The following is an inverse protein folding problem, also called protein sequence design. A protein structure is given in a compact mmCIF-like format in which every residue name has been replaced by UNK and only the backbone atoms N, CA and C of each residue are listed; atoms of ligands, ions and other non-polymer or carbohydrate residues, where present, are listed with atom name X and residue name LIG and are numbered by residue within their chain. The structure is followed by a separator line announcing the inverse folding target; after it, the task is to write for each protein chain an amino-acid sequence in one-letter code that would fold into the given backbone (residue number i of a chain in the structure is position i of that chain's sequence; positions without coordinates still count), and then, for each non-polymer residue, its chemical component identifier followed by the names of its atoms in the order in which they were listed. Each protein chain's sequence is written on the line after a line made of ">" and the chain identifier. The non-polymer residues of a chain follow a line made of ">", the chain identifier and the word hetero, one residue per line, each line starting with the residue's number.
data_IF_794375228983
#
_entry.id   IF_794375228983
#
_cell.length_a   1.000
_cell.length_b   1.000
_cell.length_c   1.000
_cell.angle_alpha   90.00
_cell.angle_beta   90.00
_cell.angle_gamma   90.00
#
_symmetry.space_group_name_H-M   'P 1'
#
loop_
_entity.id
_entity.type
_entity.pdbx_description
1 polymer ?
#
# COMPACT_ATOMS: atom_id res chain seq x y z
N UNK A 1 -30.83 24.13 -35.75
CA UNK A 1 -30.30 23.15 -36.58
C UNK A 1 -29.52 21.64 -35.50
N UNK A 2 -30.20 20.58 -35.94
CA UNK A 2 -30.04 19.37 -35.16
C UNK A 2 -28.42 18.99 -35.90
N UNK A 3 -27.71 18.43 -34.46
CA UNK A 3 -26.37 17.80 -35.44
C UNK A 3 -26.22 16.40 -36.31
N UNK A 4 -27.39 15.99 -36.76
CA UNK A 4 -26.85 15.12 -37.75
C UNK A 4 -27.42 16.02 -39.20
N UNK A 5 -28.41 17.03 -38.83
CA UNK A 5 -28.21 17.63 -40.39
C UNK A 5 -27.11 18.69 -40.25
N UNK A 6 -26.20 18.89 -39.20
CA UNK A 6 -24.75 19.96 -39.99
C UNK A 6 -24.02 18.61 -40.54
N UNK A 7 -24.03 17.43 -39.68
CA UNK A 7 -22.91 16.66 -40.44
C UNK A 7 -23.55 16.35 -42.05
N UNK A 8 -25.02 16.72 -42.17
CA UNK A 8 -24.97 16.21 -43.85
C UNK A 8 -24.25 17.63 -44.75
N UNK A 9 -24.98 18.85 -44.06
CA UNK A 9 -24.28 19.55 -44.72
C UNK A 9 -22.86 19.54 -45.23
N UNK A 10 -21.89 19.62 -44.15
CA UNK A 10 -20.68 19.57 -44.10
C UNK A 10 -20.03 18.53 -45.42
N UNK A 11 -20.62 17.26 -45.39
CA UNK A 11 -20.20 16.31 -46.54
C UNK A 11 -21.06 16.80 -47.97
N UNK A 12 -21.98 17.29 -47.58
CA UNK A 12 -22.62 17.91 -49.47
C UNK A 12 -21.54 19.17 -49.81
N UNK A 13 -20.09 19.81 -49.05
CA UNK A 13 -19.74 20.28 -49.34
C UNK A 13 -20.24 21.73 -49.61
N UNK A 14 -21.26 22.58 -48.92
CA UNK A 14 -22.14 23.57 -48.87
C UNK A 14 -21.52 24.50 -47.88
N UNK A 15 -20.81 25.92 -48.06
CA UNK A 15 -20.48 26.25 -46.88
C UNK A 15 -21.05 26.92 -46.41
N UNK A 16 -21.47 26.72 -45.05
CA UNK A 16 -22.23 27.23 -44.10
C UNK A 16 -22.32 28.70 -44.04
N UNK A 17 -22.54 29.77 -43.80
CA UNK A 17 -22.40 31.01 -43.96
C UNK A 17 -22.40 31.36 -42.48
N UNK A 18 -21.02 32.32 -42.19
CA UNK A 18 -20.95 32.51 -40.64
C UNK A 18 -21.56 33.14 -39.99
N UNK A 19 -22.93 33.93 -40.69
CA UNK A 19 -24.10 34.58 -40.13
C UNK A 19 -25.39 32.98 -39.11
N UNK A 20 -24.89 32.21 -39.44
CA UNK A 20 -25.80 31.03 -39.26
C UNK A 20 -25.04 29.81 -37.72
N UNK A 21 -23.84 30.71 -37.75
CA UNK A 21 -23.24 30.28 -36.47
C UNK A 21 -23.25 31.09 -35.29
N UNK A 22 -23.46 32.53 -35.55
CA UNK A 22 -24.04 33.64 -34.45
C UNK A 22 -25.15 32.94 -33.83
N UNK A 23 -26.17 33.00 -34.96
CA UNK A 23 -27.40 32.37 -34.65
C UNK A 23 -27.68 31.53 -33.60
N UNK A 24 -26.64 30.58 -33.51
CA UNK A 24 -27.02 29.30 -32.78
C UNK A 24 -26.34 29.58 -31.16
N UNK A 25 -25.72 30.49 -31.24
CA UNK A 25 -24.29 31.15 -30.07
C UNK A 25 -25.16 32.04 -29.10
N UNK A 26 -26.23 32.84 -29.73
CA UNK A 26 -27.22 33.43 -29.50
C UNK A 26 -28.51 33.07 -28.42
N UNK A 27 -28.80 31.78 -28.52
CA UNK A 27 -30.02 31.34 -28.54
C UNK A 27 -30.47 30.04 -26.95
N UNK A 28 -29.08 30.84 -26.51
CA UNK A 28 -28.27 29.81 -24.98
C UNK A 28 -27.91 30.55 -23.40
N UNK A 29 -28.00 32.16 -23.85
CA UNK A 29 -27.85 33.10 -22.47
C UNK A 29 -28.92 34.11 -22.72
N UNK A 30 -30.45 33.97 -22.23
CA UNK A 30 -30.79 34.90 -20.95
C UNK A 30 -31.96 33.63 -20.50
N UNK A 31 -32.17 34.38 -19.32
CA UNK A 31 -33.13 33.82 -18.29
C UNK A 31 -32.90 33.10 -17.57
N UNK A 32 -32.20 32.98 -16.47
CA UNK A 32 -32.45 33.00 -14.73
C UNK A 32 -31.26 33.39 -14.17
N UNK A 33 -30.62 34.48 -13.83
CA UNK A 33 -30.25 35.38 -12.85
C UNK A 33 -30.92 35.21 -11.17
N UNK A 34 -31.34 33.99 -11.10
CA UNK A 34 -31.54 34.28 -9.43
C UNK A 34 -30.62 34.06 -8.77
N UNK A 35 -30.59 35.56 -8.56
CA UNK A 35 -29.64 36.02 -7.16
C UNK A 35 -30.51 35.11 -5.68
N UNK A 36 -29.94 34.02 -5.98
CA UNK A 36 -30.09 33.04 -4.04
C UNK A 36 -29.60 33.92 -3.40
N UNK A 37 -30.16 34.74 -2.67
CA UNK A 37 -29.59 35.27 -1.46
C UNK A 37 -28.65 34.36 -0.24
N UNK A 38 -27.97 34.80 0.10
CA UNK A 38 -27.33 34.03 1.37
C UNK A 38 -27.89 33.82 2.42
N UNK A 39 -28.98 32.81 2.45
CA UNK A 39 -30.03 32.42 3.10
C UNK A 39 -28.83 31.78 4.60
N UNK A 40 -28.78 32.88 5.40
CA UNK A 40 -27.80 32.71 6.56
C UNK A 40 -28.64 31.24 7.45
N UNK A 41 -28.25 30.22 6.78
CA UNK A 41 -28.60 28.86 7.47
C UNK A 41 -27.94 29.21 8.92
N UNK A 42 -28.64 29.95 9.97
CA UNK A 42 -28.47 29.56 11.60
C UNK A 42 -29.02 28.11 12.06
N UNK A 43 -27.56 27.63 11.42
CA UNK A 43 -27.60 26.03 12.76
C UNK A 43 -28.16 26.80 14.22
N UNK A 44 -29.29 26.42 14.56
CA UNK A 44 -30.19 26.16 15.25
C UNK A 44 -28.92 25.38 15.85
N UNK A 45 -28.26 25.16 17.11
CA UNK A 45 -27.65 24.67 18.05
C UNK A 45 -28.77 23.91 19.03
N UNK A 46 -29.78 23.01 18.41
CA UNK A 46 -30.65 22.49 19.64
C UNK A 46 -29.53 22.25 20.42
N UNK A 47 -29.80 22.57 21.57
CA UNK A 47 -28.86 22.88 23.45
C UNK A 47 -30.05 20.64 23.07
N UNK A 48 -29.37 19.99 23.24
CA UNK A 48 -30.45 19.26 23.99
C UNK A 48 -29.86 19.05 25.30
N UNK A 49 -31.03 19.85 26.23
CA UNK A 49 -30.67 19.73 27.31
C UNK A 49 -31.40 18.25 27.76
N UNK A 50 -30.80 16.88 28.00
CA UNK A 50 -30.76 16.07 28.61
C UNK A 50 -31.00 16.82 30.22
N UNK A 51 -32.28 17.28 29.81
CA UNK A 51 -33.12 16.96 31.43
C UNK A 51 -32.92 15.33 31.89
N UNK A 52 -31.29 15.09 32.48
CA UNK A 52 -31.49 14.43 33.42
C UNK A 52 -31.14 15.14 35.15
N UNK A 53 -32.66 14.67 35.13
CA UNK A 53 -33.44 15.41 36.59
C UNK A 53 -32.43 14.47 37.75
N UNK A 54 -31.66 15.34 38.57
CA UNK A 54 -31.00 15.18 39.12
C UNK A 54 -32.29 14.56 40.41
N UNK A 55 -32.82 13.35 40.23
CA UNK A 55 -33.28 12.28 41.07
C UNK A 55 -32.01 12.14 42.04
N UNK A 56 -31.85 12.98 43.70
CA UNK A 56 -31.60 12.22 44.96
C UNK A 56 -32.55 11.59 45.36
N UNK A 57 -32.53 10.15 44.50
CA UNK A 57 -32.88 9.67 45.49
C UNK A 57 -31.92 8.32 46.06
N UNK A 58 -32.07 9.17 47.49
CA UNK A 58 -30.39 8.16 48.52
C UNK A 58 -31.26 6.99 48.45
N UNK A 59 -31.32 5.82 47.82
CA UNK A 59 -31.05 4.52 48.06
C UNK A 59 -30.30 3.89 48.26
N UNK A 60 -30.11 3.93 49.80
CA UNK A 60 -28.91 3.39 50.22
C UNK A 60 -28.96 1.77 49.12
N UNK A 61 -28.88 1.22 48.27
CA UNK A 61 -28.58 -0.09 48.30
C UNK A 61 -27.34 -0.26 48.86
N UNK A 62 -27.76 -1.14 49.88
CA UNK A 62 -26.56 -1.94 50.41
C UNK A 62 -25.53 -2.83 49.92
N UNK A 63 -24.39 -2.23 49.20
CA UNK A 63 -23.33 -2.68 48.48
C UNK A 63 -22.79 -3.92 49.21
N UNK A 64 -23.29 -5.43 49.39
CA UNK A 64 -22.76 -6.19 49.81
C UNK A 64 -21.44 -6.05 49.00
N UNK A 65 -20.55 -5.78 50.01
CA UNK A 65 -18.58 -5.83 49.53
C UNK A 65 -18.34 -7.19 49.68
N UNK A 66 -18.72 -7.62 47.77
CA UNK A 66 -18.23 -8.98 46.95
C UNK A 66 -16.13 -8.20 47.35
N UNK A 67 -15.97 -9.65 47.79
CA UNK A 67 -14.33 -9.95 48.16
C UNK A 67 -13.99 -9.33 46.88
N UNK A 68 -12.63 -9.21 47.43
CA UNK A 68 -11.59 -8.47 46.25
C UNK A 68 -11.45 -9.45 45.59
N UNK A 69 -11.53 -10.63 45.31
CA UNK A 69 -11.00 -12.05 44.49
C UNK A 69 -12.71 -11.90 43.58
N UNK A 70 -13.56 -11.44 43.86
CA UNK A 70 -14.71 -11.66 43.08
C UNK A 70 -15.08 -10.60 42.01
N UNK A 71 -14.45 -8.88 42.64
CA UNK A 71 -14.38 -7.93 41.82
C UNK A 71 -13.39 -7.58 40.51
N UNK A 72 -12.21 -8.60 40.75
CA UNK A 72 -11.56 -9.07 39.52
C UNK A 72 -12.32 -9.69 39.15
N UNK A 73 -12.64 -10.71 38.71
CA UNK A 73 -13.05 -11.87 38.44
C UNK A 73 -14.45 -10.99 37.46
N UNK A 74 -15.19 -10.36 38.10
CA UNK A 74 -16.56 -9.62 37.50
C UNK A 74 -15.27 -8.67 36.59
N UNK A 75 -14.77 -7.58 37.09
CA UNK A 75 -14.30 -6.80 36.50
C UNK A 75 -13.42 -7.44 34.97
N UNK A 76 -12.80 -8.50 35.30
CA UNK A 76 -12.13 -9.65 34.05
C UNK A 76 -13.35 -10.05 32.92
N UNK A 77 -14.38 -9.81 33.80
CA UNK A 77 -15.98 -10.83 32.76
C UNK A 77 -16.31 -9.41 31.95
N UNK A 78 -16.40 -8.32 32.48
CA UNK A 78 -16.72 -6.92 32.01
C UNK A 78 -16.08 -6.61 31.03
N UNK A 79 -14.42 -6.64 31.09
CA UNK A 79 -13.49 -5.95 30.18
C UNK A 79 -13.25 -7.42 28.68
N UNK A 80 -14.11 -8.82 29.45
CA UNK A 80 -14.01 -9.35 28.09
C UNK A 80 -15.59 -9.61 27.19
N UNK A 81 -16.39 -8.66 28.25
CA UNK A 81 -18.14 -9.03 27.16
C UNK A 81 -17.31 -7.14 26.41
N UNK A 82 -16.80 -6.55 26.80
CA UNK A 82 -16.43 -4.99 26.17
C UNK A 82 -15.42 -5.36 24.93
N UNK A 83 -14.30 -6.45 25.30
CA UNK A 83 -13.78 -6.53 23.93
C UNK A 83 -14.39 -7.29 23.12
N UNK A 84 -15.29 -8.13 23.55
CA UNK A 84 -16.36 -8.47 22.76
C UNK A 84 -17.24 -7.82 21.67
N UNK A 85 -17.84 -6.75 22.66
CA UNK A 85 -18.78 -5.75 21.84
C UNK A 85 -17.66 -5.21 21.02
N UNK A 86 -17.08 -4.39 21.01
CA UNK A 86 -15.50 -3.78 20.14
C UNK A 86 -15.51 -4.63 19.08
N UNK A 87 -15.28 -5.91 19.21
CA UNK A 87 -14.76 -7.02 18.13
C UNK A 87 -15.81 -6.94 17.51
N UNK A 88 -17.46 -6.75 17.81
CA UNK A 88 -18.43 -6.90 16.88
C UNK A 88 -18.43 -5.79 16.73
N UNK A 89 -18.23 -4.52 17.08
CA UNK A 89 -18.61 -3.34 16.23
C UNK A 89 -17.32 -3.04 15.18
N UNK A 90 -15.98 -3.01 15.62
CA UNK A 90 -15.10 -3.43 14.36
C UNK A 90 -15.32 -4.13 13.20
N UNK A 91 -15.94 -5.98 13.75
CA UNK A 91 -16.62 -6.31 12.22
C UNK A 91 -17.64 -6.05 11.60
N UNK A 92 -18.66 -5.24 12.39
CA UNK A 92 -19.81 -4.73 11.65
C UNK A 92 -19.04 -3.38 11.11
N UNK A 93 -18.60 -2.65 11.24
CA UNK A 93 -17.65 -1.58 10.42
C UNK A 93 -17.22 -1.71 9.53
N UNK A 94 -16.36 -3.17 9.14
CA UNK A 94 -15.57 -3.79 8.29
C UNK A 94 -16.34 -4.20 7.00
N UNK A 95 -17.54 -4.96 7.47
CA UNK A 95 -19.06 -5.32 6.28
C UNK A 95 -19.37 -4.38 6.22
N UNK A 96 -19.61 -2.96 6.70
CA UNK A 96 -20.11 -2.09 6.49
C UNK A 96 -19.24 -1.22 5.27
N UNK A 97 -17.86 -1.18 5.70
CA UNK A 97 -17.21 -0.92 4.65
C UNK A 97 -16.96 -1.57 3.57
N UNK A 98 -17.13 -2.98 3.68
CA UNK A 98 -16.89 -4.21 3.06
C UNK A 98 -18.34 -4.07 1.75
N UNK A 99 -19.23 -3.82 2.35
CA UNK A 99 -20.31 -3.55 1.53
C UNK A 99 -20.09 -2.24 0.35
N UNK A 100 -19.65 -1.06 1.33
CA UNK A 100 -19.76 0.62 0.22
C UNK A 100 -18.68 0.14 -0.87
N UNK A 101 -17.82 -0.31 -0.53
CA UNK A 101 -16.38 -0.46 -1.11
C UNK A 101 -16.25 -2.04 -2.11
N UNK A 102 -17.25 -2.69 -1.95
CA UNK A 102 -18.08 -3.87 -2.87
C UNK A 102 -17.94 -3.55 -4.20
N UNK A 103 -18.24 -2.63 -4.97
CA UNK A 103 -18.61 -1.97 -6.05
C UNK A 103 -16.95 -1.67 -6.52
N UNK A 104 -15.99 -0.93 -6.05
CA UNK A 104 -15.02 -0.58 -5.94
C UNK A 104 -14.08 -1.92 -6.17
N UNK A 105 -13.98 -2.60 -5.37
CA UNK A 105 -13.47 -4.11 -5.55
C UNK A 105 -13.37 -4.74 -6.73
N UNK A 106 -14.78 -4.71 -6.86
CA UNK A 106 -14.57 -5.56 -8.30
C UNK A 106 -14.44 -4.52 -10.18
N UNK A 107 -14.55 -3.50 -9.48
CA UNK A 107 -13.98 -2.19 -10.25
C UNK A 107 -12.75 -2.32 -11.27
N UNK A 108 -11.80 -2.29 -9.55
CA UNK A 108 -10.28 -2.39 -9.36
C UNK A 108 -9.99 -3.80 -9.89
N UNK A 109 -10.44 -4.87 -9.70
CA UNK A 109 -10.31 -5.99 -10.38
C UNK A 109 -10.67 -6.33 -11.38
N UNK A 110 -11.51 -5.78 -11.78
CA UNK A 110 -11.50 -5.97 -13.69
C UNK A 110 -10.55 -5.08 -14.30
N UNK A 111 -10.13 -3.87 -13.66
CA UNK A 111 -9.01 -3.25 -14.29
C UNK A 111 -7.70 -3.40 -14.37
N UNK A 112 -7.51 -4.61 -13.65
CA UNK A 112 -6.27 -5.38 -13.53
C UNK A 112 -5.97 -5.35 -12.08
N UNK A 113 -6.41 -5.13 -10.76
CA UNK A 113 -6.16 -5.39 -9.24
C UNK A 113 -5.10 -4.29 -8.75
N UNK A 114 -4.46 -3.76 -9.53
CA UNK A 114 -3.13 -2.45 -8.65
C UNK A 114 -3.78 -1.08 -8.97
N UNK A 115 -4.41 -1.11 -7.66
CA UNK A 115 -4.98 1.01 -7.62
C UNK A 115 -3.95 1.57 -8.60
N UNK A 116 -2.77 1.88 -7.91
CA UNK A 116 -1.20 2.55 -8.66
C UNK A 116 -1.58 2.72 -9.93
N UNK A 117 -1.33 1.68 -10.68
CA UNK A 117 -1.29 0.90 -11.86
C UNK A 117 -2.49 1.63 -13.03
N UNK A 118 -3.69 1.27 -12.05
CA UNK A 118 -5.32 2.26 -12.60
C UNK A 118 -4.50 3.80 -12.18
N UNK A 119 -4.57 4.69 -11.35
CA UNK A 119 -4.73 5.93 -11.22
C UNK A 119 -3.51 6.26 -12.70
N UNK A 120 -2.57 6.19 -12.37
CA UNK A 120 -1.34 6.30 -13.24
C UNK A 120 -2.34 5.94 -14.60
N UNK A 121 -2.52 4.84 -15.50
CA UNK A 121 -3.25 4.71 -16.56
C UNK A 121 -4.46 6.21 -16.60
N UNK A 122 -5.44 6.24 -15.68
CA UNK A 122 -5.99 7.36 -15.84
C UNK A 122 -5.77 8.90 -15.99
N UNK A 123 -4.48 8.90 -14.94
CA UNK A 123 -3.96 10.46 -15.48
C UNK A 123 -3.12 10.68 -16.82
N UNK A 124 -2.96 9.69 -17.58
CA UNK A 124 -2.33 9.03 -18.94
C UNK A 124 -3.54 9.42 -19.77
N UNK A 125 -4.45 8.99 -20.11
CA UNK A 125 -5.59 8.78 -20.75
C UNK A 125 -6.21 10.06 -20.84
N UNK A 126 -5.85 11.12 -19.62
CA UNK A 126 -6.56 12.24 -19.34
C UNK A 126 -5.37 13.22 -19.89
N UNK A 127 -4.36 13.40 -20.23
CA UNK A 127 -3.49 14.01 -20.82
C UNK A 127 -3.56 13.68 -22.56
N UNK A 128 -3.93 12.66 -22.34
CA UNK A 128 -4.05 12.15 -24.16
C UNK A 128 -5.48 12.60 -24.30
N UNK A 129 -6.62 12.78 -23.56
CA UNK A 129 -8.07 13.25 -24.23
C UNK A 129 -7.12 15.08 -24.10
N UNK A 130 -6.84 15.62 -23.14
CA UNK A 130 -6.84 16.82 -22.76
C UNK A 130 -6.43 17.17 -24.36
N UNK A 131 -4.84 16.49 -24.70
CA UNK A 131 -4.07 16.79 -26.00
C UNK A 131 -4.98 16.79 -27.23
N UNK A 132 -5.65 15.85 -27.25
CA UNK A 132 -6.50 15.64 -28.05
C UNK A 132 -7.69 16.90 -28.88
N UNK A 133 -8.02 17.01 -27.13
CA UNK A 133 -9.28 18.28 -27.55
C UNK A 133 -8.65 19.49 -27.70
N UNK A 134 -7.35 20.05 -27.42
CA UNK A 134 -6.47 20.74 -27.71
C UNK A 134 -5.82 20.82 -29.16
N UNK A 135 -6.01 19.52 -29.61
CA UNK A 135 -5.41 19.28 -31.14
C UNK A 135 -6.32 19.96 -32.17
N UNK A 136 -7.55 19.07 -31.75
CA UNK A 136 -8.89 19.42 -32.94
C UNK A 136 -9.31 20.86 -32.37
N UNK A 137 -8.94 22.01 -31.39
CA UNK A 137 -9.28 22.98 -31.23
C UNK A 137 -8.14 23.84 -32.16
N UNK A 138 -7.00 23.65 -32.06
CA UNK A 138 -5.87 24.72 -32.85
C UNK A 138 -5.44 23.61 -34.13
N UNK A 139 -6.48 22.88 -34.45
CA UNK A 139 -6.03 22.07 -35.78
C UNK A 139 -4.95 21.55 -35.83
N UNK A 140 -3.95 20.54 -34.71
CA UNK A 140 -2.79 20.12 -35.09
C UNK A 140 -3.29 18.65 -35.12
N UNK A 141 -1.70 18.47 -36.30
CA UNK A 141 -1.95 17.06 -36.81
C UNK A 141 -1.44 16.07 -35.58
N UNK A 142 -1.77 15.03 -35.70
CA UNK A 142 -0.99 13.77 -34.84
C UNK A 142 0.01 13.29 -34.59
N UNK A 143 1.45 13.48 -35.19
CA UNK A 143 2.51 14.22 -34.58
C UNK A 143 2.77 15.11 -33.75
N UNK A 144 2.02 16.44 -34.33
CA UNK A 144 2.23 17.88 -33.09
C UNK A 144 1.49 17.31 -32.04
N UNK A 145 0.39 16.50 -31.64
CA UNK A 145 -0.04 16.32 -31.03
C UNK A 145 0.52 15.32 -29.41
N UNK A 146 1.27 14.35 -30.39
CA UNK A 146 1.96 13.22 -29.69
C UNK A 146 3.20 14.22 -28.97
N UNK A 147 3.78 14.65 -30.01
CA UNK A 147 5.14 15.91 -29.22
C UNK A 147 4.33 16.61 -28.19
N UNK A 148 3.50 17.56 -28.36
CA UNK A 148 2.86 17.91 -26.99
C UNK A 148 2.44 17.06 -25.78
N UNK A 149 2.07 15.74 -26.26
CA UNK A 149 1.88 14.52 -24.90
C UNK A 149 3.45 14.51 -24.36
N UNK A 150 4.39 14.05 -25.43
CA UNK A 150 5.61 13.76 -24.60
C UNK A 150 6.24 14.50 -24.15
N UNK A 151 6.36 16.18 -24.24
CA UNK A 151 6.77 17.21 -23.93
C UNK A 151 5.79 17.09 -22.31
N UNK A 152 5.01 17.01 -22.74
CA UNK A 152 4.35 17.34 -20.85
C UNK A 152 4.54 16.25 -19.92
N UNK A 153 5.10 14.98 -20.84
CA UNK A 153 5.54 13.90 -20.14
C UNK A 153 6.89 14.21 -19.14
N UNK A 154 7.98 14.87 -20.66
CA UNK A 154 9.14 15.41 -20.09
C UNK A 154 9.23 16.45 -18.94
N UNK A 155 8.48 17.28 -19.13
CA UNK A 155 8.38 18.39 -17.68
C UNK A 155 7.98 17.80 -16.46
N UNK A 156 6.63 16.75 -16.48
CA UNK A 156 6.42 16.48 -15.53
C UNK A 156 7.94 15.86 -14.52
N UNK A 157 8.19 14.63 -15.99
CA UNK A 157 9.05 14.06 -15.26
C UNK A 157 10.79 15.21 -14.29
N UNK A 158 11.06 16.25 -15.31
CA UNK A 158 12.05 17.66 -14.93
C UNK A 158 11.60 18.06 -13.76
N UNK A 159 9.92 18.14 -13.63
CA UNK A 159 9.27 18.74 -12.47
C UNK A 159 9.84 17.92 -11.31
N UNK A 160 9.05 16.42 -11.10
CA UNK A 160 9.52 15.42 -10.22
C UNK A 160 10.75 15.39 -9.68
N UNK A 161 12.14 15.77 -10.85
CA UNK A 161 13.57 15.44 -10.28
C UNK A 161 14.19 16.60 -9.94
N UNK A 162 13.31 17.61 -10.40
CA UNK A 162 13.89 19.10 -9.69
C UNK A 162 13.40 18.90 -7.92
N UNK A 163 12.04 18.25 -7.79
CA UNK A 163 11.56 17.83 -6.26
C UNK A 163 12.91 16.72 -5.56
N UNK A 164 12.96 15.96 -6.20
CA UNK A 164 14.40 14.94 -5.78
C UNK A 164 15.32 15.21 -5.46
N UNK A 165 16.07 16.49 -6.46
CA UNK A 165 17.09 17.13 -5.94
C UNK A 165 17.22 17.84 -4.95
N UNK A 166 15.88 18.95 -4.65
CA UNK A 166 15.77 19.36 -3.44
C UNK A 166 15.49 19.19 -2.18
N UNK A 167 14.66 17.59 -2.08
CA UNK A 167 14.70 16.19 -1.07
C UNK A 167 16.02 16.20 -0.63
N UNK A 168 16.84 15.60 -1.94
CA UNK A 168 18.37 15.18 -1.83
C UNK A 168 19.44 16.30 -0.88
N UNK A 169 19.00 17.65 -1.08
CA UNK A 169 19.97 18.24 -0.49
C UNK A 169 19.58 18.86 1.05
N UNK A 170 18.16 18.44 1.03
CA UNK A 170 17.47 18.97 2.70
C UNK A 170 17.50 18.08 3.31
N UNK A 171 17.88 16.68 2.74
CA UNK A 171 17.77 15.39 3.32
C UNK A 171 18.83 15.45 5.07
N UNK A 172 20.08 15.85 4.48
CA UNK A 172 20.74 15.68 5.58
C UNK A 172 20.61 16.79 6.48
N UNK A 173 19.99 17.76 6.43
CA UNK A 173 19.39 19.05 7.51
C UNK A 173 18.89 18.11 8.76
N UNK A 174 19.52 18.79 9.98
CA UNK A 174 18.50 18.27 10.66
C UNK A 174 17.38 18.95 10.78
N UNK A 175 16.80 19.95 10.86
CA UNK A 175 15.44 20.63 10.77
C UNK A 175 14.43 20.06 9.44
N UNK A 176 14.78 19.08 8.68
CA UNK A 176 13.99 18.72 7.81
C UNK A 176 14.56 16.72 7.83
N UNK A 177 14.58 16.10 9.05
CA UNK A 177 14.94 14.88 9.42
C UNK A 177 14.10 14.11 8.99
N UNK A 178 14.43 13.35 7.93
CA UNK A 178 13.00 12.38 7.12
C UNK A 178 12.29 12.57 5.94
N UNK A 179 12.75 14.04 5.74
CA UNK A 179 12.07 14.14 3.96
C UNK A 179 11.96 13.30 2.90
N UNK A 180 12.83 12.41 3.13
CA UNK A 180 13.50 11.79 1.56
C UNK A 180 11.68 10.59 1.72
N UNK A 181 11.93 10.20 3.30
CA UNK A 181 10.28 9.46 3.32
C UNK A 181 8.85 10.06 2.57
N UNK A 182 8.97 11.68 3.10
CA UNK A 182 7.79 12.46 2.45
C UNK A 182 7.90 12.59 0.61
N UNK A 183 8.63 12.10 -0.03
CA UNK A 183 8.58 12.46 -0.82
C UNK A 183 7.91 12.52 -1.92
N UNK A 184 7.12 11.57 -1.88
CA UNK A 184 5.63 11.26 -2.40
C UNK A 184 4.56 12.38 -2.27
N UNK A 185 4.65 12.82 -1.07
CA UNK A 185 3.47 13.73 -0.34
C UNK A 185 3.70 15.38 -0.76
N UNK A 186 5.45 15.21 -0.81
CA UNK A 186 5.38 16.44 -1.36
C UNK A 186 5.34 16.87 -2.48
N UNK A 187 5.12 16.08 -3.31
CA UNK A 187 5.32 16.52 -4.71
C UNK A 187 3.70 16.32 -5.08
N UNK A 188 2.87 15.68 -4.69
CA UNK A 188 1.40 15.74 -4.31
C UNK A 188 0.99 17.09 -3.75
N UNK A 189 1.40 17.34 -2.54
CA UNK A 189 1.52 18.82 -2.14
C UNK A 189 1.73 20.02 -3.26
N UNK A 190 2.78 20.00 -3.93
CA UNK A 190 3.59 20.69 -4.93
C UNK A 190 2.48 20.93 -6.37
N UNK A 191 2.11 19.80 -6.31
CA UNK A 191 1.44 19.63 -7.46
C UNK A 191 -0.14 20.55 -7.31
N UNK A 192 -0.72 19.83 -6.40
CA UNK A 192 -2.27 20.54 -5.63
C UNK A 192 -1.99 22.58 -5.74
N UNK A 193 -1.11 22.68 -5.07
CA UNK A 193 -0.39 24.13 -5.11
C UNK A 193 -0.22 24.75 -6.57
N UNK A 194 0.27 24.22 -7.80
CA UNK A 194 0.39 24.22 -9.34
C UNK A 194 1.85 24.90 -9.16
N UNK A 195 2.59 24.64 -8.36
CA UNK A 195 4.24 24.56 -7.94
C UNK A 195 4.47 26.06 -7.13
N UNK A 196 3.57 26.58 -6.65
CA UNK A 196 3.35 27.67 -5.37
C UNK A 196 4.19 27.35 -4.42
N UNK A 197 4.03 26.05 -3.96
CA UNK A 197 5.07 25.86 -2.89
C UNK A 197 5.85 25.39 -3.14
N UNK A 198 7.23 25.27 -2.58
CA UNK A 198 9.17 25.04 -2.27
C UNK A 198 8.56 23.74 -1.47
N UNK A 199 9.95 22.56 -1.45
CA UNK A 199 9.87 21.64 -0.87
C UNK A 199 9.68 21.75 0.28
N UNK A 200 10.22 23.00 0.88
CA UNK A 200 10.52 23.08 2.34
C UNK A 200 9.18 23.35 3.25
N UNK A 201 8.62 24.45 2.23
CA UNK A 201 7.24 24.86 2.44
C UNK A 201 6.13 23.62 2.25
N UNK A 202 6.38 22.96 1.40
CA UNK A 202 5.49 21.33 1.74
C UNK A 202 5.74 20.61 2.50
N UNK A 203 7.15 20.69 3.27
CA UNK A 203 7.31 19.67 4.16
C UNK A 203 6.88 20.27 5.47
N UNK A 204 6.77 21.45 5.91
CA UNK A 204 6.11 22.07 6.99
C UNK A 204 4.38 21.93 6.84
N UNK A 205 4.16 22.34 5.50
CA UNK A 205 2.67 22.41 5.37
C UNK A 205 1.90 20.58 5.74
N UNK A 206 2.84 19.75 5.54
CA UNK A 206 2.67 18.55 5.78
C UNK A 206 2.54 18.28 6.89
N UNK A 207 3.32 18.80 8.17
CA UNK A 207 4.00 18.59 9.63
C UNK A 207 4.76 18.27 9.70
N UNK A 208 5.92 18.37 9.26
CA UNK A 208 7.19 18.31 9.29
C UNK A 208 7.53 17.24 9.73
N UNK A 209 8.67 16.97 10.99
CA UNK A 209 9.09 16.05 11.47
C UNK A 209 8.14 15.11 12.75
N UNK A 210 6.99 15.48 12.95
CA UNK A 210 5.62 14.79 13.52
C UNK A 210 5.05 13.74 12.58
N UNK A 211 4.80 14.49 11.29
CA UNK A 211 4.62 13.37 9.80
C UNK A 211 5.47 12.79 9.80
N UNK A 212 6.58 12.37 9.49
CA UNK A 212 7.79 11.59 9.39
C UNK A 212 7.58 10.80 10.34
N UNK A 213 7.63 10.98 11.88
CA UNK A 213 7.96 10.21 12.73
C UNK A 213 6.26 8.83 12.62
N UNK A 214 5.30 9.74 12.63
CA UNK A 214 4.03 8.78 11.91
C UNK A 214 4.38 7.99 10.64
N UNK A 215 4.83 8.44 9.59
CA UNK A 215 5.02 8.01 8.62
C UNK A 215 5.99 6.46 8.74
N UNK A 216 6.61 6.78 9.70
CA UNK A 216 7.87 5.76 10.16
C UNK A 216 7.06 4.47 10.89
N UNK A 217 6.18 5.61 11.93
CA UNK A 217 5.08 4.01 12.64
C UNK A 217 4.32 3.13 11.76
N UNK A 218 3.83 3.71 10.72
CA UNK A 218 2.61 3.02 10.21
C UNK A 218 2.95 2.50 8.80
N UNK A 219 4.93 2.27 8.55
CA UNK A 219 5.14 1.72 7.60
C UNK A 219 5.89 0.18 8.43
N UNK A 220 6.68 1.14 9.67
CA UNK A 220 6.68 -0.43 10.63
C UNK A 220 5.22 -1.03 11.25
N UNK A 221 4.54 -1.02 11.16
CA UNK A 221 3.37 -1.69 11.59
C UNK A 221 2.83 -2.40 10.24
N UNK A 222 2.95 -1.87 8.88
CA UNK A 222 2.86 -2.12 7.95
C UNK A 222 3.37 -3.84 7.33
N UNK A 223 5.31 -3.20 7.71
CA UNK A 223 5.77 -4.70 7.72
C UNK A 223 5.33 -5.45 9.22
N UNK A 224 5.30 -5.11 10.12
CA UNK A 224 4.81 -6.22 10.96
C UNK A 224 3.28 -7.25 10.33
N UNK A 225 2.60 -6.31 10.06
CA UNK A 225 1.45 -6.88 9.27
C UNK A 225 2.07 -7.94 7.74
N UNK A 226 2.61 -7.50 7.30
CA UNK A 226 3.14 -8.39 6.52
C UNK A 226 3.99 -9.51 6.94
N UNK A 227 4.82 -9.53 7.84
CA UNK A 227 5.35 -10.30 8.71
C UNK A 227 4.30 -11.38 9.17
N UNK A 228 3.78 -10.84 10.08
CA UNK A 228 2.58 -11.77 10.17
C UNK A 228 1.40 -12.69 9.18
N UNK A 229 1.02 -11.73 7.82
CA UNK A 229 0.51 -12.33 7.28
C UNK A 229 1.35 -13.68 6.37
N UNK A 230 2.73 -13.65 6.32
CA UNK A 230 3.95 -14.68 5.93
C UNK A 230 4.19 -15.92 6.85
N UNK A 231 3.39 -16.67 6.24
CA UNK A 231 3.82 -18.11 7.18
C UNK A 231 5.08 -18.24 7.80
N UNK A 232 5.32 -18.19 9.11
CA UNK A 232 6.88 -18.75 9.48
C UNK A 232 6.63 -20.15 8.68
N UNK A 233 7.90 -20.27 7.96
CA UNK A 233 8.03 -21.28 7.65
C UNK A 233 9.17 -21.79 8.97
N UNK A 234 9.44 -22.61 9.48
CA UNK A 234 10.38 -23.05 10.65
C UNK A 234 10.89 -23.92 9.62
N UNK A 235 12.45 -24.05 9.37
CA UNK A 235 13.54 -24.40 8.62
C UNK A 235 13.48 -25.55 9.63
N UNK A 236 12.85 -26.53 9.64
CA UNK A 236 13.20 -27.88 9.76
C UNK A 236 14.84 -28.55 9.63
N UNK A 237 15.60 -28.09 10.38
CA UNK A 237 16.90 -28.77 10.14
C UNK A 237 16.97 -29.58 8.73
N UNK A 238 17.31 -29.57 7.79
CA UNK A 238 17.18 -31.05 6.67
C UNK A 238 18.09 -31.84 7.81
N UNK A 239 18.23 -33.07 7.51
CA UNK A 239 18.79 -34.02 8.63
C UNK A 239 20.20 -33.81 7.81
N UNK A 240 21.42 -33.46 8.34
CA UNK A 240 22.49 -33.64 8.12
C UNK A 240 22.78 -34.67 7.51
N UNK A 241 23.09 -35.14 6.08
CA UNK A 241 23.86 -35.99 5.89
C UNK A 241 24.63 -35.63 5.56
N UNK A 242 25.36 -36.49 6.55
CA UNK A 242 26.84 -37.02 7.46
C UNK A 242 28.08 -36.45 5.91
N UNK A 243 28.04 -35.64 5.03
CA UNK A 243 29.42 -35.28 4.07
C UNK A 243 30.45 -35.53 4.50
N UNK A 244 30.84 -36.55 4.65
CA UNK A 244 31.93 -37.41 5.58
C UNK A 244 32.61 -38.61 5.20
N UNK A 245 31.78 -39.41 4.53
CA UNK A 245 32.08 -41.07 4.46
C UNK A 245 31.80 -41.46 2.87
N UNK A 246 33.13 -42.13 1.91
CA UNK A 246 32.88 -42.58 0.88
C UNK A 246 31.80 -43.73 1.14
N UNK A 247 30.93 -44.15 0.33
CA UNK A 247 29.69 -44.88 0.21
C UNK A 247 30.91 -46.23 0.28
N UNK A 248 30.65 -47.36 0.98
CA UNK A 248 31.21 -48.60 0.41
C UNK A 248 30.68 -49.15 -0.55
N UNK A 249 31.66 -49.93 -1.54
CA UNK A 249 31.66 -50.67 -2.53
C UNK A 249 30.31 -51.54 -2.58
N UNK A 250 29.64 -51.53 -3.57
CA UNK A 250 28.27 -52.39 -3.61
C UNK A 250 28.96 -54.05 -3.52
N UNK A 251 30.01 -54.53 -3.94
CA UNK A 251 29.83 -56.08 -3.47
C UNK A 251 30.64 -55.97 -2.01
N UNK A 252 31.23 -55.03 -1.28
CA UNK A 252 31.37 -55.03 0.44
C UNK A 252 29.99 -55.49 0.77
N UNK A 253 29.07 -54.41 0.91
CA UNK A 253 27.95 -54.38 0.90
C UNK A 253 27.30 -56.31 1.06
N UNK A 254 27.26 -56.16 -0.60
CA UNK A 254 26.81 -57.77 -0.25
C UNK A 254 27.06 -58.93 0.43
N UNK A 255 28.02 -58.78 0.37
CA UNK A 255 29.52 -59.52 1.46
C UNK A 255 28.76 -59.98 2.76
N UNK A 256 28.67 -58.10 3.34
CA UNK A 256 28.67 -58.22 4.99
C UNK A 256 27.11 -58.31 5.19
N UNK A 257 26.32 -58.34 4.39
CA UNK A 257 24.74 -58.89 4.33
C UNK A 257 24.41 -60.67 4.16
N UNK A 258 25.10 -60.59 3.19
CA UNK A 258 25.72 -62.26 3.73
C UNK A 258 26.42 -63.25 4.61
N UNK A 259 27.06 -62.19 5.56
CA UNK A 259 27.63 -63.16 6.86
C UNK A 259 26.82 -62.20 7.66
N UNK A 260 25.65 -61.51 7.57
CA UNK A 260 25.04 -60.73 8.29
C UNK A 260 25.89 -59.59 9.52
N UNK A 261 26.64 -58.92 8.74
CA UNK A 261 27.52 -57.75 9.74
C UNK A 261 26.94 -56.61 8.92
N UNK A 262 26.64 -55.53 10.24
CA UNK A 262 26.18 -54.37 10.38
C UNK A 262 27.09 -53.29 9.18
N UNK A 263 26.92 -52.36 7.91
CA UNK A 263 27.82 -52.06 7.40
C UNK A 263 28.64 -51.00 7.93
N UNK A 264 28.24 -50.78 9.21
CA UNK A 264 29.09 -49.91 10.50
C UNK A 264 29.68 -50.40 10.46
N UNK A 265 29.71 -52.01 10.92
CA UNK A 265 30.98 -52.67 11.17
C UNK A 265 32.03 -53.31 9.92
N UNK A 266 31.01 -53.92 8.87
CA UNK A 266 31.86 -53.58 7.76
C UNK A 266 32.96 -52.67 7.40
N UNK A 267 32.40 -51.26 7.71
CA UNK A 267 33.10 -50.14 7.44
C UNK A 267 34.74 -50.01 8.03
N UNK A 268 34.12 -50.33 9.77
CA UNK A 268 35.47 -50.78 10.43
C UNK A 268 36.57 -52.07 10.49
N UNK A 269 35.77 -52.88 9.80
CA UNK A 269 36.99 -53.98 9.41
C UNK A 269 37.35 -53.45 8.03
N UNK A 270 36.83 -52.50 7.18
CA UNK A 270 38.21 -52.11 5.93
C UNK A 270 38.56 -51.07 6.36
N UNK A 271 38.68 -50.04 7.46
CA UNK A 271 39.48 -49.55 7.89
C UNK A 271 40.81 -50.39 8.41
N UNK A 272 40.01 -50.85 9.18
CA UNK A 272 41.11 -51.96 9.85
C UNK A 272 42.34 -52.74 9.58
N UNK A 273 42.57 -52.49 8.52
CA UNK A 273 43.93 -52.99 7.70
C UNK A 273 45.21 -52.56 8.44
N UNK A 274 45.60 -53.39 9.27
CA UNK A 274 46.87 -53.00 10.03
C UNK A 274 47.79 -52.48 9.07
N UNK A 275 48.94 -51.54 9.74
CA UNK A 275 50.00 -50.69 8.87
C UNK A 275 50.83 -51.80 8.51
N UNK A 276 51.03 -51.82 7.56
CA UNK A 276 52.12 -52.92 6.69
C UNK A 276 53.62 -52.46 7.15
N UNK A 277 53.66 -51.02 7.15
CA UNK A 277 54.98 -50.18 6.92
C UNK A 277 54.90 -49.19 8.16
N UNK A 278 56.01 -48.16 8.44
CA UNK A 278 56.39 -48.07 9.92
C UNK A 278 55.66 -46.19 9.26
N UNK A 279 55.79 -45.78 8.17
CA UNK A 279 55.47 -44.71 7.70
C UNK A 279 54.01 -44.70 7.50
N UNK A 280 52.77 -45.92 7.37
CA UNK A 280 51.75 -45.69 7.36
C UNK A 280 51.10 -45.73 9.00
N UNK A 281 51.84 -46.28 9.71
CA UNK A 281 51.01 -46.27 10.80
C UNK A 281 51.65 -44.73 11.39
N UNK A 282 52.63 -44.33 10.94
CA UNK A 282 52.58 -42.74 11.64
C UNK A 282 51.24 -41.88 10.81
N UNK A 283 51.56 -42.17 9.92
CA UNK A 283 50.46 -41.39 9.34
C UNK A 283 48.70 -41.49 9.84
N UNK A 284 48.25 -42.83 9.97
CA UNK A 284 47.13 -42.92 10.47
C UNK A 284 46.86 -42.13 12.26
N UNK A 285 48.01 -42.19 12.91
CA UNK A 285 48.48 -41.56 14.45
C UNK A 285 48.36 -40.43 13.90
N UNK A 286 48.99 -39.43 12.89
CA UNK A 286 48.38 -38.46 12.87
C UNK A 286 46.82 -37.96 12.87
N UNK A 287 45.99 -39.10 12.03
CA UNK A 287 45.13 -38.60 11.83
C UNK A 287 44.11 -38.75 12.33
N UNK A 288 44.41 -39.59 14.01
CA UNK A 288 43.27 -39.98 15.02
C UNK A 288 43.21 -39.08 16.12
N UNK A 289 43.75 -38.17 15.76
CA UNK A 289 44.16 -37.17 16.54
C UNK A 289 43.56 -35.74 16.84
N UNK A 290 42.21 -35.68 16.11
CA UNK A 290 41.33 -34.77 15.66
C UNK A 290 39.61 -35.18 15.77
#
# INVERSE_FOLDING_TARGET
>A
MDQNEYRKARETGATVSDADLQAAETEVIDDQFEEESDEVIEEELEEVQDDLETSEDDVEEEVEQLSPKEQTAFQKRLEREQKKIEEKLRTEMEEQFKQKYSKHDEVISSMGGDPEKILNAAKEAQMVREAQRLADQNGWSDADTQWYIEQQKQQQELKELRVQMQINRLKDNPDYAGIASMEKDILAKIDRSNGALTVEEAFWALGGNKRVEQVKLEAQQREIAKRAQQPRTVQRDSPSTSVGEKPLSPSVLAEAKKMGISEAEARRLMTAQSAQTIDEWREKRKGSGR
#
